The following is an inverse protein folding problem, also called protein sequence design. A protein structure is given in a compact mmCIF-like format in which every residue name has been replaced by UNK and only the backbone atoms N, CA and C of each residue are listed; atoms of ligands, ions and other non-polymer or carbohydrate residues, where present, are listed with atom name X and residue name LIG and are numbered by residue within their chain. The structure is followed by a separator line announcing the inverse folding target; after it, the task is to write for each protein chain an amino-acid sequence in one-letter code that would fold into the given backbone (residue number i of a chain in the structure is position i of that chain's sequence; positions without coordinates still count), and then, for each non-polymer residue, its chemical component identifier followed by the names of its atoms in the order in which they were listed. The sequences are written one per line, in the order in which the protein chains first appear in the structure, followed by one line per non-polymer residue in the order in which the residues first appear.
data_IF_185580009419
#
_entry.id   IF_185580009419
#
_cell.length_a   1.000
_cell.length_b   1.000
_cell.length_c   1.000
_cell.angle_alpha   90.00
_cell.angle_beta   90.00
_cell.angle_gamma   90.00
#
_symmetry.space_group_name_H-M   'P 1'
#
loop_
_entity.id
_entity.type
_entity.pdbx_description
1 polymer ?
#
# COMPACT_ATOMS: atom_id res chain seq x y z
N UNK A 1 35.43 29.43 -42.05
CA UNK A 1 35.20 28.88 -40.74
C UNK A 1 34.48 27.99 -39.78
N UNK A 2 34.70 26.85 -40.27
CA UNK A 2 33.64 25.83 -39.34
C UNK A 2 34.11 25.38 -37.68
N UNK A 3 33.17 26.30 -37.43
CA UNK A 3 33.07 26.19 -35.74
C UNK A 3 32.64 24.60 -35.36
N UNK A 4 33.67 23.57 -35.26
CA UNK A 4 33.14 22.45 -34.70
C UNK A 4 32.42 22.34 -33.96
N UNK A 5 31.41 22.12 -32.98
CA UNK A 5 31.11 22.04 -31.80
C UNK A 5 31.11 20.55 -31.67
N UNK A 6 32.18 20.89 -30.18
CA UNK A 6 32.47 19.54 -29.66
C UNK A 6 31.47 19.23 -28.52
N UNK A 7 31.04 18.43 -29.42
CA UNK A 7 29.94 17.29 -28.76
C UNK A 7 30.38 17.19 -27.38
N UNK A 8 29.50 17.80 -26.21
CA UNK A 8 29.44 17.42 -25.11
C UNK A 8 29.52 15.97 -24.48
N UNK A 9 30.69 15.11 -23.39
CA UNK A 9 30.59 13.77 -23.35
C UNK A 9 28.72 13.34 -22.51
N UNK A 10 28.23 14.29 -21.97
CA UNK A 10 26.76 14.38 -21.59
C UNK A 10 25.96 13.97 -23.11
N UNK A 11 26.13 14.11 -24.06
CA UNK A 11 25.58 13.71 -25.36
C UNK A 11 25.39 12.46 -25.86
N UNK A 12 26.23 11.57 -25.10
CA UNK A 12 26.49 10.01 -26.00
C UNK A 12 25.49 9.65 -25.56
N UNK A 13 25.08 8.87 -26.95
CA UNK A 13 24.25 7.57 -27.05
C UNK A 13 23.93 6.93 -26.14
N UNK A 14 25.02 6.05 -25.75
CA UNK A 14 25.15 4.96 -24.64
C UNK A 14 24.83 5.69 -23.32
N UNK A 15 25.10 7.28 -22.99
CA UNK A 15 24.48 7.45 -21.83
C UNK A 15 22.99 7.72 -21.68
N UNK A 16 22.33 8.11 -22.52
CA UNK A 16 20.82 8.04 -22.84
C UNK A 16 20.53 6.67 -22.80
N UNK A 17 21.20 5.70 -23.41
CA UNK A 17 20.24 4.16 -23.63
C UNK A 17 20.89 3.79 -21.81
N UNK A 18 21.86 3.89 -21.29
CA UNK A 18 21.94 3.88 -20.10
C UNK A 18 20.77 4.38 -18.45
N UNK A 19 20.77 5.27 -18.90
CA UNK A 19 19.42 6.38 -18.51
C UNK A 19 18.66 5.32 -18.91
N UNK A 20 17.62 5.56 -19.74
CA UNK A 20 16.72 4.42 -19.89
C UNK A 20 16.46 3.05 -19.35
N UNK A 21 18.00 2.44 -19.33
CA UNK A 21 17.57 1.20 -18.84
C UNK A 21 17.57 0.93 -17.62
N UNK A 22 18.26 1.99 -16.97
CA UNK A 22 18.13 2.64 -15.11
C UNK A 22 16.96 2.78 -14.63
N UNK A 23 16.34 3.67 -15.68
CA UNK A 23 14.91 3.71 -15.27
C UNK A 23 13.99 2.47 -15.49
N UNK A 24 14.42 2.00 -16.44
CA UNK A 24 13.30 0.51 -16.93
C UNK A 24 13.23 -0.32 -15.45
N UNK A 25 14.58 -0.66 -15.31
CA UNK A 25 14.99 -1.16 -14.10
C UNK A 25 14.38 -1.11 -12.61
N UNK A 26 14.66 0.45 -12.70
CA UNK A 26 13.48 0.89 -11.63
C UNK A 26 12.36 0.90 -11.13
N UNK A 27 11.53 1.29 -12.59
CA UNK A 27 10.14 0.81 -12.60
C UNK A 27 9.61 -0.57 -12.25
N UNK A 28 10.21 -1.39 -13.27
CA UNK A 28 9.75 -3.01 -13.33
C UNK A 28 10.12 -3.47 -11.72
N UNK A 29 11.29 -2.95 -11.23
CA UNK A 29 11.22 -3.14 -9.43
C UNK A 29 10.43 -2.56 -8.68
N UNK A 30 10.05 -1.28 -8.87
CA UNK A 30 8.73 -0.75 -8.33
C UNK A 30 7.41 -1.58 -8.73
N UNK A 31 7.25 -1.63 -9.99
CA UNK A 31 6.07 -2.51 -10.24
C UNK A 31 5.73 -3.74 -9.55
N UNK A 32 7.15 -5.00 -9.13
CA UNK A 32 7.03 -6.22 -8.66
C UNK A 32 6.84 -6.12 -7.42
N UNK A 33 7.30 -5.00 -6.64
CA UNK A 33 7.15 -4.29 -5.10
C UNK A 33 5.62 -4.25 -5.20
N UNK A 34 5.27 -3.68 -5.59
CA UNK A 34 3.38 -2.83 -5.40
C UNK A 34 2.60 -3.92 -5.64
N UNK A 35 3.01 -4.94 -7.06
CA UNK A 35 2.33 -6.59 -6.71
C UNK A 35 2.49 -7.39 -5.59
N UNK A 36 3.44 -7.24 -4.74
CA UNK A 36 3.80 -8.22 -3.91
C UNK A 36 3.36 -7.68 -3.07
N UNK A 37 2.85 -6.26 -2.52
CA UNK A 37 2.06 -5.70 -1.24
C UNK A 37 0.30 -5.80 -1.39
N UNK A 38 0.23 -6.19 -2.95
CA UNK A 38 -1.24 -6.68 -3.00
C UNK A 38 -2.08 -5.33 -4.07
N UNK A 39 -1.08 -3.81 -4.05
CA UNK A 39 -1.24 -2.68 -4.51
C UNK A 39 -1.69 -2.95 -6.18
N UNK A 40 -2.65 -3.78 -6.74
CA UNK A 40 -2.75 -4.30 -8.29
C UNK A 40 -3.11 -2.83 -8.77
N UNK A 41 -3.89 -2.28 -8.58
CA UNK A 41 -4.64 -1.37 -9.28
C UNK A 41 -3.69 -0.21 -9.38
N UNK A 42 -2.59 0.38 -8.35
CA UNK A 42 -1.29 1.11 -8.58
C UNK A 42 0.08 0.52 -9.56
N UNK A 43 0.00 -0.80 -9.20
CA UNK A 43 1.30 -1.99 -10.34
C UNK A 43 0.35 -1.71 -11.51
N UNK A 44 -0.33 -1.92 -12.10
CA UNK A 44 -1.05 -1.98 -13.11
C UNK A 44 -0.89 -0.50 -14.09
N UNK A 45 -1.67 0.92 -12.94
CA UNK A 45 -1.54 1.92 -13.65
C UNK A 45 0.20 2.69 -13.88
N UNK A 46 1.01 2.12 -12.70
CA UNK A 46 2.17 2.67 -12.73
C UNK A 46 2.66 1.84 -14.00
N UNK A 47 2.63 0.79 -14.68
CA UNK A 47 3.31 0.07 -15.48
C UNK A 47 2.84 1.01 -16.98
N UNK A 48 1.33 0.88 -17.36
CA UNK A 48 0.62 1.35 -18.27
C UNK A 48 1.61 2.66 -17.93
N UNK A 49 1.43 3.84 -17.22
CA UNK A 49 2.26 4.85 -17.66
C UNK A 49 3.74 5.19 -18.03
N UNK A 50 4.23 4.20 -17.16
CA UNK A 50 5.68 4.20 -17.44
C UNK A 50 6.25 3.85 -18.67
N UNK A 51 5.75 2.62 -19.36
CA UNK A 51 5.79 1.75 -20.04
C UNK A 51 5.36 2.74 -21.74
N UNK A 52 4.32 3.31 -21.45
CA UNK A 52 4.12 4.61 -22.63
C UNK A 52 5.52 5.53 -22.74
N UNK A 53 5.59 5.97 -21.30
CA UNK A 53 6.71 7.08 -20.99
C UNK A 53 8.08 6.77 -21.73
N UNK A 54 8.48 5.22 -21.25
CA UNK A 54 9.72 4.97 -21.58
C UNK A 54 9.64 4.85 -23.01
N UNK A 55 8.52 4.33 -24.15
CA UNK A 55 8.40 4.34 -25.49
C UNK A 55 8.48 5.59 -26.10
N UNK A 56 8.17 7.32 -25.64
CA UNK A 56 7.94 8.18 -26.28
C UNK A 56 9.69 8.76 -26.17
N UNK A 57 10.01 8.17 -24.79
CA UNK A 57 11.13 8.60 -24.99
C UNK A 57 12.36 8.00 -25.44
N UNK A 58 12.61 7.12 -25.48
CA UNK A 58 13.44 6.00 -26.24
C UNK A 58 13.08 6.27 -27.82
N UNK A 59 11.67 6.39 -28.42
CA UNK A 59 11.72 6.67 -29.86
C UNK A 59 12.23 8.00 -30.36
N UNK A 60 12.72 8.09 -31.49
CA UNK A 60 13.50 9.51 -31.99
C UNK A 60 11.82 10.37 -32.76
N UNK A 61 10.67 9.55 -33.16
CA UNK A 61 9.41 9.97 -34.10
C UNK A 61 8.99 10.52 -32.98
N UNK A 62 8.80 10.32 -32.09
CA UNK A 62 7.84 10.44 -30.68
C UNK A 62 8.21 11.23 -30.36
N UNK A 63 9.13 12.35 -30.71
CA UNK A 63 9.75 13.46 -30.37
C UNK A 63 8.65 14.31 -29.52
N UNK A 64 7.93 15.16 -30.38
CA UNK A 64 6.49 15.82 -30.13
C UNK A 64 6.11 15.52 -28.61
N UNK A 65 5.82 14.70 -28.61
CA UNK A 65 4.72 13.17 -27.39
C UNK A 65 5.38 13.76 -26.37
N UNK A 66 7.03 14.27 -25.79
CA UNK A 66 8.08 14.19 -25.03
C UNK A 66 7.44 14.96 -24.61
N UNK A 67 6.91 16.92 -24.88
CA UNK A 67 6.30 17.77 -24.25
C UNK A 67 5.07 17.63 -23.72
N UNK A 68 4.41 16.43 -24.25
CA UNK A 68 3.15 16.28 -24.11
C UNK A 68 2.69 15.86 -22.77
N UNK A 69 3.40 14.52 -22.97
CA UNK A 69 3.40 13.41 -21.79
C UNK A 69 3.42 13.58 -20.57
N UNK A 70 3.97 14.48 -19.84
CA UNK A 70 4.24 14.91 -18.39
C UNK A 70 3.37 15.00 -17.72
N UNK A 71 2.47 16.26 -18.95
CA UNK A 71 1.02 17.00 -18.62
C UNK A 71 0.00 15.60 -18.85
N UNK A 72 0.24 15.40 -19.70
CA UNK A 72 -1.36 13.93 -20.16
C UNK A 72 -1.16 13.12 -19.13
N UNK A 73 -0.02 12.40 -18.60
CA UNK A 73 0.52 11.74 -17.24
C UNK A 73 -0.44 12.37 -15.75
N UNK A 74 -0.23 13.49 -15.53
CA UNK A 74 -0.30 14.51 -14.32
C UNK A 74 -2.10 14.16 -14.53
N UNK A 75 -2.46 14.79 -15.56
CA UNK A 75 -4.21 14.76 -15.66
C UNK A 75 -4.56 13.59 -16.13
N UNK A 76 -4.22 12.21 -16.53
CA UNK A 76 -4.67 10.96 -16.19
C UNK A 76 -4.53 10.96 -14.90
N UNK A 77 -3.65 10.93 -14.05
CA UNK A 77 -3.71 10.62 -12.60
C UNK A 77 -4.11 10.99 -11.43
N UNK A 78 -4.51 12.69 -11.90
CA UNK A 78 -5.33 13.26 -10.63
C UNK A 78 -6.12 13.87 -11.16
N UNK A 79 -6.81 13.83 -12.44
CA UNK A 79 -8.18 14.17 -13.36
C UNK A 79 -8.83 12.84 -13.99
N UNK A 80 -8.29 12.15 -14.38
CA UNK A 80 -8.90 10.98 -15.06
C UNK A 80 -9.56 9.73 -13.85
N UNK A 81 -8.12 9.81 -12.76
CA UNK A 81 -8.34 9.06 -12.26
C UNK A 81 -9.64 9.01 -11.51
N UNK A 82 -9.66 9.81 -10.59
CA UNK A 82 -10.74 9.97 -9.81
C UNK A 82 -11.99 10.16 -10.47
N UNK A 83 -12.12 10.80 -11.67
CA UNK A 83 -13.32 10.48 -12.31
C UNK A 83 -13.88 9.08 -12.51
N UNK A 84 -12.80 8.34 -13.34
CA UNK A 84 -12.74 6.98 -13.26
C UNK A 84 -13.73 6.35 -12.37
N UNK A 85 -13.03 6.46 -10.55
CA UNK A 85 -13.01 5.96 -9.83
C UNK A 85 -14.76 6.22 -9.25
N UNK A 86 -15.05 7.68 -9.22
CA UNK A 86 -16.75 7.97 -8.69
C UNK A 86 -17.26 7.30 -9.41
N UNK A 87 -17.12 7.04 -10.81
CA UNK A 87 -18.04 6.08 -12.21
C UNK A 87 -18.45 4.85 -11.41
N UNK A 88 -17.02 3.84 -11.29
CA UNK A 88 -16.85 2.46 -10.52
C UNK A 88 -17.76 3.17 -9.12
N UNK A 89 -17.13 3.49 -8.60
CA UNK A 89 -18.32 3.47 -7.13
C UNK A 89 -19.66 3.99 -7.00
N UNK A 90 -20.58 4.66 -8.50
CA UNK A 90 -21.68 4.85 -8.07
C UNK A 90 -22.08 3.96 -8.89
N UNK A 91 -21.17 2.48 -9.13
CA UNK A 91 -22.40 1.43 -9.80
C UNK A 91 -22.40 0.88 -8.33
N UNK A 92 -21.98 0.70 -7.53
CA UNK A 92 -21.65 0.45 -5.87
C UNK A 92 -22.78 0.98 -4.91
N UNK A 93 -23.00 -0.14 -4.49
CA UNK A 93 -24.05 0.28 -2.69
C UNK A 93 -22.61 0.73 -1.68
N UNK A 94 -21.67 1.69 -2.07
CA UNK A 94 -20.90 2.29 -1.64
C UNK A 94 -21.86 3.83 -0.21
N UNK A 95 -21.68 3.41 0.88
CA UNK A 95 -22.57 4.76 1.34
C UNK A 95 -22.01 4.54 2.53
N UNK A 96 -22.49 5.22 3.93
CA UNK A 96 -22.28 5.33 5.28
C UNK A 96 -22.80 4.24 5.69
N UNK A 97 -23.70 3.50 5.02
CA UNK A 97 -23.96 2.00 5.84
C UNK A 97 -22.71 0.76 5.77
N UNK A 98 -22.41 1.25 4.55
CA UNK A 98 -22.17 -0.02 3.59
C UNK A 98 -20.42 0.73 3.42
N UNK A 99 -19.59 1.39 4.38
CA UNK A 99 -18.46 1.21 3.89
C UNK A 99 -17.24 0.55 4.13
N UNK A 100 -17.53 -0.29 4.77
CA UNK A 100 -16.58 -1.55 4.82
C UNK A 100 -16.01 -2.90 3.83
N UNK A 101 -15.47 -3.17 3.55
CA UNK A 101 -15.29 -4.43 2.68
C UNK A 101 -15.58 -5.58 3.25
N UNK A 102 -16.36 -6.46 2.93
CA UNK A 102 -16.81 -7.49 3.38
C UNK A 102 -16.05 -8.65 4.19
N UNK A 103 -14.39 -9.09 4.06
CA UNK A 103 -13.48 -9.13 4.99
C UNK A 103 -13.54 -8.48 6.60
N UNK A 104 -13.40 -7.25 6.22
CA UNK A 104 -13.57 -6.06 7.41
C UNK A 104 -14.81 -6.38 8.02
N UNK A 105 -15.61 -6.41 7.27
CA UNK A 105 -17.05 -6.82 8.03
C UNK A 105 -17.05 -7.44 9.06
N UNK A 106 -16.61 -8.81 8.30
CA UNK A 106 -16.32 -10.24 8.95
C UNK A 106 -15.92 -9.77 10.41
N UNK A 107 -14.30 -9.55 9.97
CA UNK A 107 -13.54 -9.24 11.44
C UNK A 107 -14.30 -8.87 12.41
N UNK A 108 -14.79 -7.47 12.17
CA UNK A 108 -15.27 -6.39 13.06
C UNK A 108 -16.43 -7.27 13.88
N UNK A 109 -17.30 -8.05 13.08
CA UNK A 109 -18.74 -8.42 14.06
C UNK A 109 -18.47 -9.84 14.79
N UNK A 110 -16.54 -10.39 14.38
CA UNK A 110 -15.88 -11.79 14.79
C UNK A 110 -15.03 -11.35 16.51
N UNK A 111 -14.80 -9.81 16.27
CA UNK A 111 -14.04 -9.31 17.30
C UNK A 111 -15.51 -8.79 18.26
N UNK A 112 -16.62 -9.21 18.59
CA UNK A 112 -17.88 -8.68 19.54
C UNK A 112 -17.90 -9.89 19.93
N UNK A 113 -16.99 -9.37 21.25
CA UNK A 113 -17.59 -10.12 22.63
C UNK A 113 -18.98 -10.13 23.04
N UNK A 114 -19.67 -11.38 24.18
CA UNK A 114 -20.29 -10.63 24.91
C UNK A 114 -19.96 -11.47 25.96
N UNK A 115 -20.30 -10.88 26.77
CA UNK A 115 -19.51 -11.64 28.11
C UNK A 115 -20.60 -12.25 28.97
N UNK A 116 -20.01 -13.75 28.84
CA UNK A 116 -20.64 -15.01 29.16
C UNK A 116 -19.90 -15.24 30.47
N UNK A 117 -21.15 -15.29 31.46
CA UNK A 117 -20.31 -16.11 32.80
C UNK A 117 -19.78 -14.41 33.80
N UNK A 118 -19.48 -15.06 34.68
CA UNK A 118 -19.00 -14.21 35.80
C UNK A 118 -17.71 -13.17 35.73
N UNK A 119 -17.67 -12.26 36.08
CA UNK A 119 -16.55 -11.25 36.24
C UNK A 119 -15.81 -11.47 37.44
N UNK A 120 -14.34 -11.71 37.27
CA UNK A 120 -13.91 -11.90 38.52
C UNK A 120 -12.53 -11.23 38.33
N UNK A 121 -11.76 -10.17 39.63
CA UNK A 121 -10.96 -9.29 39.79
C UNK A 121 -9.65 -10.39 40.12
N UNK A 122 -8.86 -9.95 39.42
CA UNK A 122 -7.51 -10.61 39.46
C UNK A 122 -6.68 -9.88 39.73
N UNK A 123 -6.04 -10.51 40.56
CA UNK A 123 -4.31 -10.14 41.33
C UNK A 123 -3.24 -10.86 41.05
N UNK A 124 -2.01 -10.33 40.59
CA UNK A 124 -0.92 -11.07 40.44
C UNK A 124 0.20 -10.70 41.49
N UNK A 125 0.26 -11.91 42.36
CA UNK A 125 1.39 -11.80 43.46
C UNK A 125 2.95 -12.36 43.31
N UNK A 126 3.59 -12.05 43.74
CA UNK A 126 4.93 -12.62 43.39
C UNK A 126 5.20 -13.66 44.54
N UNK A 127 5.58 -14.88 43.71
CA UNK A 127 6.55 -15.86 44.64
C UNK A 127 7.98 -16.56 44.63
N UNK A 128 9.13 -15.27 45.07
CA UNK A 128 9.99 -15.68 44.77
C UNK A 128 10.36 -15.43 43.09
N UNK A 129 10.84 -16.26 42.11
CA UNK A 129 11.20 -15.94 40.63
C UNK A 129 10.28 -16.03 39.44
N UNK A 130 8.73 -16.41 40.04
CA UNK A 130 7.38 -16.90 39.75
C UNK A 130 6.73 -16.12 40.57
N UNK A 131 5.46 -16.12 39.65
CA UNK A 131 3.79 -15.52 39.88
C UNK A 131 2.93 -16.69 39.72
N UNK A 132 1.91 -16.12 40.59
CA UNK A 132 0.30 -16.42 41.02
C UNK A 132 -0.62 -15.68 41.03
N UNK A 133 -1.60 -16.19 39.85
CA UNK A 133 -2.79 -15.43 40.10
C UNK A 133 -4.01 -15.71 41.04
N UNK A 134 -4.19 -15.04 41.30
CA UNK A 134 -5.51 -14.83 42.20
C UNK A 134 -6.64 -14.05 41.56
N UNK A 135 -8.05 -14.83 42.08
CA UNK A 135 -9.11 -14.57 41.29
C UNK A 135 -10.48 -14.21 42.09
N UNK A 136 -11.15 -13.48 42.73
CA UNK A 136 -11.80 -13.03 43.28
C UNK A 136 -13.56 -13.13 42.76
N UNK A 137 -14.77 -13.62 43.05
CA UNK A 137 -15.63 -13.60 42.53
C UNK A 137 -16.33 -12.69 43.83
N UNK A 138 -16.65 -11.48 43.08
CA UNK A 138 -17.54 -10.28 44.03
C UNK A 138 -18.92 -10.65 44.86
N UNK A 139 -19.48 -11.80 43.59
CA UNK A 139 -20.73 -12.09 44.32
C UNK A 139 -20.74 -13.08 45.32
N UNK A 140 -19.84 -14.38 45.08
CA UNK A 140 -20.05 -15.46 46.15
C UNK A 140 -18.90 -15.49 47.27
N UNK A 141 -17.94 -14.41 47.24
CA UNK A 141 -17.04 -14.45 48.18
C UNK A 141 -15.82 -15.01 48.38
N UNK A 142 -15.73 -16.00 47.04
CA UNK A 142 -14.92 -17.12 47.08
C UNK A 142 -13.68 -17.24 46.05
N UNK A 143 -12.50 -17.08 46.44
CA UNK A 143 -11.05 -16.67 45.93
C UNK A 143 -10.66 -18.22 44.99
N UNK A 144 -9.56 -17.81 44.64
CA UNK A 144 -9.26 -19.20 43.76
C UNK A 144 -8.03 -18.34 43.29
N UNK A 145 -7.07 -19.39 43.70
CA UNK A 145 -5.72 -19.40 43.53
C UNK A 145 -4.76 -20.31 42.80
N UNK A 146 -4.10 -19.71 41.62
CA UNK A 146 -3.64 -20.77 40.92
C UNK A 146 -2.04 -20.94 41.48
N UNK A 147 -1.45 -22.26 41.28
CA UNK A 147 -0.26 -23.03 41.13
C UNK A 147 0.66 -21.56 40.62
N UNK A 148 2.30 -21.98 40.93
CA UNK A 148 3.27 -20.98 40.14
C UNK A 148 3.54 -21.10 39.32
N UNK A 149 3.51 -19.79 38.40
CA UNK A 149 3.80 -20.18 36.96
C UNK A 149 5.31 -19.37 36.74
N UNK A 150 5.91 -19.34 35.32
CA UNK A 150 6.68 -18.39 34.82
C UNK A 150 6.13 -17.58 34.06
#
# INVERSE_FOLDING_TARGET
MDAVKKKHWWQSPQLTWSVIGLLCLLVGYLVVLMYAQGEYLFAIMTLILSSVGLYIFANRKAYAWRYVYPGLAGMGLFVLFPLICTIAIAFTNYSSTNQLTFERAQQVLMDRSFQAGKAYNFTLIPAGDEWKLALTDGESGKNYLSDAFK
#
